data_IF_079434401683
#
_entry.id   IF_079434401683
#
_cell.length_a   1.000
_cell.length_b   1.000
_cell.length_c   1.000
_cell.angle_alpha   90.00
_cell.angle_beta   90.00
_cell.angle_gamma   90.00
#
_symmetry.space_group_name_H-M   'P 1'
#
loop_
_entity.id
_entity.type
_entity.pdbx_description
1 polymer ?
#
# COMPACT_ATOMS: atom_id res chain seq x y z
N UNK A 1 -15.75 6.78 2.52
CA UNK A 1 -15.71 5.78 2.02
C UNK A 1 -16.19 5.79 0.89
N UNK A 2 -15.73 5.29 -0.54
CA UNK A 2 -16.50 5.23 -1.63
C UNK A 2 -15.92 3.58 -2.70
N UNK A 3 -17.13 3.92 -3.71
CA UNK A 3 -16.83 2.73 -4.63
C UNK A 3 -15.68 3.13 -5.62
N UNK A 4 -15.55 2.21 -6.60
CA UNK A 4 -14.39 2.04 -7.69
C UNK A 4 -14.58 2.34 -9.30
N UNK A 5 -15.78 2.94 -9.41
CA UNK A 5 -16.33 3.35 -10.66
C UNK A 5 -16.19 4.94 -10.65
N UNK A 6 -16.26 5.28 -11.92
CA UNK A 6 -15.77 6.55 -11.73
C UNK A 6 -16.64 7.32 -11.20
N UNK A 7 -18.29 6.85 -11.28
CA UNK A 7 -19.29 7.93 -10.41
C UNK A 7 -19.27 7.78 -8.94
N UNK A 8 -18.53 6.49 -8.43
CA UNK A 8 -18.05 6.42 -6.92
C UNK A 8 -17.44 7.28 -6.58
N UNK A 9 -16.47 7.99 -7.27
CA UNK A 9 -15.13 8.37 -7.14
C UNK A 9 -15.52 9.75 -7.34
N UNK A 10 -16.41 10.34 -7.97
CA UNK A 10 -16.56 11.64 -8.24
C UNK A 10 -17.72 11.88 -6.60
N UNK A 11 -18.62 11.31 -6.12
CA UNK A 11 -19.43 11.18 -5.40
C UNK A 11 -18.66 11.07 -4.23
N UNK A 12 -17.19 10.42 -3.79
CA UNK A 12 -16.59 10.75 -3.22
C UNK A 12 -16.15 12.06 -2.85
N UNK A 13 -15.35 12.66 -3.90
CA UNK A 13 -15.00 14.06 -4.29
C UNK A 13 -16.17 14.75 -3.51
N UNK A 14 -17.28 14.64 -3.93
CA UNK A 14 -17.99 15.96 -3.63
C UNK A 14 -18.63 15.99 -2.67
N UNK A 15 -18.57 14.93 -1.79
CA UNK A 15 -18.84 14.45 0.04
C UNK A 15 -17.79 14.94 0.56
N UNK A 16 -16.38 15.15 0.54
CA UNK A 16 -15.36 15.58 1.08
C UNK A 16 -15.51 16.93 0.78
N UNK A 17 -15.77 17.60 -0.15
CA UNK A 17 -15.75 18.90 -0.48
C UNK A 17 -17.16 19.85 -0.08
N UNK A 18 -18.48 18.94 0.53
CA UNK A 18 -19.16 19.26 0.74
C UNK A 18 -19.05 19.69 2.39
N UNK A 19 -18.23 18.24 3.30
CA UNK A 19 -17.66 18.75 4.45
C UNK A 19 -16.66 20.11 4.17
N UNK A 20 -16.09 20.26 3.64
CA UNK A 20 -15.10 21.38 3.80
C UNK A 20 -15.92 22.67 3.89
N UNK A 21 -17.03 23.08 3.08
CA UNK A 21 -17.73 23.69 2.64
C UNK A 21 -18.38 24.24 3.69
N UNK A 22 -18.87 23.11 4.41
CA UNK A 22 -19.34 23.31 6.04
C UNK A 22 -18.53 23.32 7.06
N UNK A 23 -17.65 23.12 7.11
CA UNK A 23 -16.33 23.09 8.35
C UNK A 23 -16.88 21.57 9.06
N UNK A 24 -17.58 20.63 8.79
CA UNK A 24 -17.78 19.43 9.67
C UNK A 24 -17.17 18.53 8.90
N UNK A 25 -16.65 17.39 10.14
CA UNK A 25 -15.62 16.52 9.64
C UNK A 25 -16.93 14.75 10.35
N UNK A 26 -16.99 14.32 9.10
CA UNK A 26 -17.33 12.65 9.99
C UNK A 26 -17.25 12.55 8.42
N UNK A 27 -17.39 10.36 8.82
CA UNK A 27 -17.69 9.50 7.90
C UNK A 27 -18.63 9.19 6.75
N UNK A 28 -18.80 9.84 5.44
CA UNK A 28 -19.62 9.46 4.93
C UNK A 28 -20.06 7.79 4.03
N UNK A 29 -20.75 7.35 4.19
CA UNK A 29 -20.93 5.84 3.36
C UNK A 29 -21.51 6.54 2.12
N UNK A 30 -20.14 6.49 0.85
CA UNK A 30 -20.75 6.53 -0.24
C UNK A 30 -20.91 5.96 -1.74
N UNK A 31 -20.91 4.45 -0.73
CA UNK A 31 -20.76 3.26 -1.21
C UNK A 31 -21.78 1.97 -0.37
N UNK A 32 -23.34 2.36 0.08
CA UNK A 32 -24.37 1.74 0.77
C UNK A 32 -24.24 0.15 0.01
N UNK A 33 -24.48 0.29 -1.26
CA UNK A 33 -24.86 -0.85 -1.87
C UNK A 33 -23.88 -2.20 -1.30
N UNK A 34 -22.73 -2.23 -1.19
CA UNK A 34 -21.64 -3.13 -0.69
C UNK A 34 -21.50 -2.75 0.71
N UNK A 35 -21.18 -1.85 1.26
CA UNK A 35 -20.28 -1.62 2.44
C UNK A 35 -21.71 -1.33 3.64
N UNK A 36 -21.39 -2.12 4.38
CA UNK A 36 -22.82 -1.92 5.71
C UNK A 36 -22.06 -1.34 6.83
N UNK A 37 -22.60 -0.32 7.66
CA UNK A 37 -21.88 -0.09 8.96
C UNK A 37 -21.13 -0.96 9.95
N UNK A 38 -21.70 -2.33 9.80
CA UNK A 38 -20.85 -2.93 10.84
C UNK A 38 -19.81 -3.68 10.15
N UNK A 39 -19.64 -2.93 8.75
CA UNK A 39 -18.67 -4.11 8.00
C UNK A 39 -19.19 -5.72 8.03
N UNK A 40 -18.32 -6.24 7.25
CA UNK A 40 -18.38 -7.82 7.64
C UNK A 40 -18.26 -8.72 8.85
N UNK A 41 -19.06 -9.06 9.43
CA UNK A 41 -18.83 -9.53 10.96
C UNK A 41 -18.26 -10.98 11.08
N UNK A 42 -18.59 -11.47 10.04
CA UNK A 42 -17.49 -13.31 9.94
C UNK A 42 -16.58 -12.81 9.85
N UNK A 43 -16.43 -11.87 8.67
CA UNK A 43 -14.80 -11.76 8.66
C UNK A 43 -13.75 -11.19 9.68
N UNK A 44 -14.75 -9.84 10.22
CA UNK A 44 -13.85 -9.74 11.67
C UNK A 44 -13.87 -10.37 12.72
N UNK A 45 -14.78 -11.39 12.53
CA UNK A 45 -14.88 -12.43 13.98
C UNK A 45 -13.17 -13.09 13.50
N UNK A 46 -13.46 -13.84 12.55
CA UNK A 46 -12.13 -14.73 12.14
C UNK A 46 -10.88 -13.92 11.79
N UNK A 47 -10.45 -12.32 11.41
CA UNK A 47 -9.65 -11.95 12.06
C UNK A 47 -8.83 -11.78 13.04
N UNK A 48 -9.76 -11.46 13.87
CA UNK A 48 -9.65 -11.68 15.72
C UNK A 48 -9.65 -12.33 15.96
N UNK A 49 -10.27 -13.74 16.05
CA UNK A 49 -9.76 -14.77 16.19
C UNK A 49 -8.14 -15.31 16.04
N UNK A 50 -7.99 -15.45 14.62
CA UNK A 50 -6.22 -15.60 14.17
C UNK A 50 -5.47 -14.72 14.62
N UNK A 51 -5.25 -13.40 14.40
CA UNK A 51 -4.51 -12.38 14.42
C UNK A 51 -4.62 -11.34 15.96
N UNK A 52 -3.36 -10.88 16.12
CA UNK A 52 -3.29 -9.63 17.10
C UNK A 52 -2.56 -8.42 16.23
N UNK A 53 -3.37 -7.43 17.20
CA UNK A 53 -2.37 -6.79 16.23
C UNK A 53 -0.66 -5.74 16.71
N UNK A 54 -0.22 -5.83 15.91
CA UNK A 54 1.78 -4.97 16.07
C UNK A 54 2.18 -4.22 15.32
N UNK A 55 3.05 -3.62 16.33
CA UNK A 55 3.74 -2.60 15.36
C UNK A 55 4.76 -3.17 13.75
N UNK A 56 4.48 -2.15 12.44
CA UNK A 56 4.87 -3.34 11.68
C UNK A 56 5.60 -1.90 10.43
N UNK A 57 6.67 -2.67 10.04
CA UNK A 57 7.47 -1.69 9.39
C UNK A 57 6.95 -1.40 7.72
N UNK A 58 6.86 -0.37 7.19
CA UNK A 58 5.71 -0.05 6.13
C UNK A 58 7.31 0.62 5.04
N UNK A 59 7.66 -0.35 4.17
CA UNK A 59 8.71 -0.37 3.04
C UNK A 59 8.70 1.42 2.64
N UNK A 60 9.52 2.11 3.00
CA UNK A 60 9.83 3.32 2.37
C UNK A 60 9.52 4.08 3.60
N UNK A 61 8.02 3.80 4.71
CA UNK A 61 7.54 4.46 5.47
C UNK A 61 8.34 4.69 6.69
N UNK A 62 8.31 3.26 7.31
CA UNK A 62 9.13 3.05 7.98
C UNK A 62 8.00 2.35 9.38
N UNK A 63 8.86 2.14 10.49
CA UNK A 63 7.73 1.27 11.89
C UNK A 63 6.65 2.41 12.17
N UNK A 64 5.31 1.69 12.13
CA UNK A 64 4.48 2.47 12.22
C UNK A 64 3.82 1.52 13.26
N UNK A 65 3.03 2.19 14.27
CA UNK A 65 2.63 1.14 15.74
C UNK A 65 1.28 1.20 15.58
N UNK A 66 0.96 -0.35 16.01
CA UNK A 66 -0.73 -1.17 15.61
C UNK A 66 -0.83 -1.23 14.72
N UNK A 67 -0.28 -1.27 13.43
CA UNK A 67 -0.48 -0.92 11.84
C UNK A 67 -0.25 -2.52 11.30
N UNK A 68 0.23 -3.67 12.06
CA UNK A 68 0.34 -4.85 11.60
C UNK A 68 -0.59 -5.83 12.28
N UNK A 69 -0.51 -7.26 11.04
CA UNK A 69 -1.39 -7.86 12.11
C UNK A 69 -0.41 -9.40 11.90
N UNK A 70 -0.02 -10.09 13.03
CA UNK A 70 0.41 -11.16 13.57
C UNK A 70 -0.49 -12.01 13.74
N UNK A 71 0.08 -13.45 13.66
CA UNK A 71 -0.95 -14.87 14.05
C UNK A 71 -0.97 -14.61 15.98
N UNK A 72 -1.83 -14.50 16.41
CA UNK A 72 -1.96 -15.33 18.00
C UNK A 72 -0.96 -16.23 18.03
N UNK A 73 -0.16 -16.29 19.18
CA UNK A 73 0.61 -17.44 19.66
C UNK A 73 -0.27 -18.53 19.55
N UNK A 74 -1.63 -19.08 19.50
CA UNK A 74 -2.60 -19.97 19.29
C UNK A 74 -2.25 -21.08 18.17
N UNK A 75 -1.72 -19.99 17.32
CA UNK A 75 -1.64 -20.24 16.11
C UNK A 75 0.17 -20.22 15.82
N UNK A 76 0.47 -20.29 16.30
CA UNK A 76 2.19 -20.07 16.00
C UNK A 76 3.00 -21.12 15.49
N UNK A 77 2.59 -22.31 15.33
CA UNK A 77 3.05 -23.31 15.17
C UNK A 77 2.68 -23.28 13.45
N UNK A 78 1.76 -22.18 13.39
CA UNK A 78 1.66 -22.34 11.56
C UNK A 78 2.30 -20.76 11.01
N UNK A 79 3.14 -20.15 12.23
CA UNK A 79 3.76 -19.12 11.52
C UNK A 79 5.41 -19.17 11.48
N UNK A 80 5.92 -18.95 9.65
CA UNK A 80 6.77 -19.71 9.28
C UNK A 80 8.24 -18.73 9.72
N UNK A 81 7.67 -17.48 10.16
CA UNK A 81 8.64 -17.18 10.68
C UNK A 81 9.13 -17.42 11.60
N UNK A 82 8.34 -18.38 12.78
CA UNK A 82 8.37 -18.65 14.40
C UNK A 82 8.77 -19.97 14.17
N UNK A 83 8.37 -20.55 13.10
CA UNK A 83 8.81 -22.30 13.25
C UNK A 83 10.06 -22.34 12.31
N UNK A 84 10.75 -21.44 11.46
CA UNK A 84 12.13 -21.95 11.00
C UNK A 84 12.72 -20.04 11.71
N UNK A 85 12.95 -20.01 12.60
CA UNK A 85 13.09 -18.69 13.10
C UNK A 85 14.99 -18.42 13.33
N UNK A 86 15.46 -19.45 13.07
CA UNK A 86 16.81 -19.52 12.79
C UNK A 86 17.17 -18.65 11.29
N UNK A 87 16.59 -19.66 10.29
CA UNK A 87 16.39 -19.45 8.78
C UNK A 87 16.04 -18.14 8.67
N UNK A 88 14.92 -17.72 9.12
CA UNK A 88 14.02 -16.09 9.33
C UNK A 88 15.04 -15.37 9.29
N UNK A 89 15.33 -15.08 10.78
CA UNK A 89 16.87 -14.09 11.33
C UNK A 89 18.11 -13.87 10.33
N UNK A 90 18.64 -14.70 9.82
CA UNK A 90 20.01 -14.80 8.96
C UNK A 90 19.06 -14.24 7.49
N UNK A 91 17.99 -14.80 6.85
CA UNK A 91 17.86 -14.32 6.18
C UNK A 91 17.80 -12.82 5.63
N UNK A 92 16.45 -12.34 7.10
CA UNK A 92 16.51 -10.64 7.49
C UNK A 92 17.45 -10.09 7.04
N UNK A 93 18.53 -10.44 8.05
CA UNK A 93 19.91 -9.73 8.23
C UNK A 93 20.23 -9.53 6.80
N UNK A 94 20.27 -10.37 6.02
CA UNK A 94 21.25 -10.43 4.41
C UNK A 94 20.09 -9.37 3.47
N UNK A 95 19.02 -9.37 3.86
CA UNK A 95 17.85 -8.41 3.04
C UNK A 95 18.08 -6.95 3.70
N UNK A 96 18.49 -6.92 4.93
CA UNK A 96 18.67 -5.78 5.69
C UNK A 96 19.98 -5.13 5.47
N UNK A 97 21.15 -5.71 5.01
CA UNK A 97 22.43 -5.64 4.46
C UNK A 97 21.95 -5.53 3.01
N UNK A 98 21.57 -5.93 2.16
CA UNK A 98 21.58 -5.52 1.06
C UNK A 98 20.31 -4.45 0.26
N UNK A 99 19.46 -4.10 1.38
CA UNK A 99 18.54 -2.92 1.36
C UNK A 99 19.89 -1.05 1.53
N UNK A 100 20.77 -1.80 2.90
CA UNK A 100 21.15 -0.78 2.58
C UNK A 100 22.63 -0.73 2.15
N UNK A 101 23.00 -1.30 1.10
CA UNK A 101 23.73 -1.38 0.08
C UNK A 101 23.38 -0.51 -1.40
N UNK A 102 21.80 -0.63 -1.84
CA UNK A 102 21.50 -0.02 -3.01
C UNK A 102 21.15 1.01 -2.83
N UNK A 103 22.41 1.96 -3.47
CA UNK A 103 21.99 3.64 -3.72
C UNK A 103 20.86 4.16 -3.63
N UNK A 104 20.53 4.33 -2.20
CA UNK A 104 19.02 4.90 -2.06
C UNK A 104 18.73 6.39 -2.84
N UNK A 105 19.55 6.74 -3.34
CA UNK A 105 19.46 8.14 -4.02
C UNK A 105 18.48 7.68 -5.67
N UNK A 106 18.61 6.32 -6.05
CA UNK A 106 17.43 6.37 -7.35
C UNK A 106 15.81 6.30 -7.09
N UNK A 107 15.71 6.04 -5.94
CA UNK A 107 13.83 5.60 -6.09
C UNK A 107 13.37 6.21 -4.87
N UNK A 108 12.33 7.40 -5.17
CA UNK A 108 11.19 8.00 -5.07
C UNK A 108 9.91 7.13 -4.26
N UNK A 109 9.83 6.06 -4.06
CA UNK A 109 8.52 5.35 -4.31
C UNK A 109 8.06 5.83 -2.37
N UNK A 110 9.22 6.26 -1.68
CA UNK A 110 8.39 6.74 -0.62
C UNK A 110 7.77 8.04 -0.61
N UNK A 111 8.00 8.58 -1.58
CA UNK A 111 7.37 10.35 -1.63
C UNK A 111 6.05 9.80 -2.18
N UNK A 112 6.28 8.91 -3.57
CA UNK A 112 5.25 8.68 -3.93
C UNK A 112 4.05 8.25 -3.27
N UNK A 113 4.43 7.03 -2.52
CA UNK A 113 3.36 6.23 -1.59
C UNK A 113 2.24 7.16 -0.40
N UNK A 114 3.41 8.41 -0.29
CA UNK A 114 2.97 9.24 0.86
C UNK A 114 2.51 10.56 -0.02
N UNK A 115 2.42 10.53 -0.90
CA UNK A 115 1.36 11.49 -2.01
C UNK A 115 2.44 13.31 -2.25
N UNK A 116 3.56 13.00 -1.91
CA UNK A 116 4.15 13.70 -1.73
C UNK A 116 5.27 14.52 -3.24
N UNK A 117 5.01 13.58 -3.79
CA UNK A 117 5.70 13.14 -5.14
C UNK A 117 4.71 12.34 -6.27
N UNK A 118 4.52 13.02 -7.57
CA UNK A 118 3.88 12.00 -8.85
C UNK A 118 5.14 11.47 -9.28
N UNK A 119 4.84 9.75 -9.72
CA UNK A 119 5.06 9.26 -10.57
C UNK A 119 6.68 10.18 -11.33
N UNK A 120 5.93 10.74 -12.42
CA UNK A 120 6.49 12.17 -13.25
C UNK A 120 7.40 12.65 -12.95
N UNK A 121 7.70 13.31 -11.43
CA UNK A 121 8.31 13.59 -10.87
C UNK A 121 9.89 12.78 -10.76
N UNK A 122 9.56 11.35 -10.55
CA UNK A 122 10.48 10.63 -10.33
C UNK A 122 11.67 10.72 -11.38
N UNK A 123 13.13 10.70 -11.16
CA UNK A 123 14.33 11.54 -12.26
C UNK A 123 14.45 9.79 -13.28
N UNK A 124 14.26 8.32 -12.68
CA UNK A 124 14.25 7.28 -13.08
C UNK A 124 12.57 6.72 -14.24
N UNK A 125 11.36 7.15 -13.51
CA UNK A 125 10.23 7.01 -14.04
C UNK A 125 10.11 6.75 -15.59
N UNK A 126 10.03 5.56 -16.35
CA UNK A 126 9.73 5.40 -17.68
C UNK A 126 10.85 5.07 -18.54
N UNK A 127 12.55 5.64 -18.01
CA UNK A 127 13.60 5.29 -18.32
C UNK A 127 14.45 3.89 -17.90
N UNK A 128 14.93 3.99 -17.02
CA UNK A 128 15.81 2.98 -16.12
C UNK A 128 15.04 2.36 -14.99
N UNK A 129 13.69 3.05 -14.75
CA UNK A 129 12.60 2.03 -13.86
C UNK A 129 11.01 2.18 -15.22
N UNK A 130 10.98 0.53 -15.38
CA UNK A 130 10.22 0.38 -16.39
C UNK A 130 9.49 -0.78 -15.40
N UNK A 131 8.24 -1.28 -16.28
CA UNK A 131 7.59 -2.60 -15.77
C UNK A 131 8.28 -3.83 -16.20
N UNK A 132 9.04 -3.92 -17.59
CA UNK A 132 10.24 -4.87 -17.58
C UNK A 132 11.57 -4.95 -16.63
N UNK A 133 11.87 -3.74 -16.25
CA UNK A 133 13.34 -3.36 -15.41
C UNK A 133 12.54 -2.69 -14.43
N UNK A 134 11.99 -2.96 -13.32
CA UNK A 134 11.39 -2.06 -11.93
C UNK A 134 12.48 -1.82 -11.14
N UNK A 135 12.94 -0.59 -11.07
CA UNK A 135 13.62 -0.22 -10.13
C UNK A 135 13.38 0.15 -8.40
N UNK A 136 12.05 -0.21 -8.08
CA UNK A 136 11.37 -0.10 -6.88
C UNK A 136 9.91 -0.37 -7.16
N UNK A 137 9.19 -0.83 -5.63
CA UNK A 137 7.94 -1.58 -5.68
C UNK A 137 6.83 -1.13 -6.16
N UNK A 138 6.72 0.23 -6.69
CA UNK A 138 5.86 0.78 -7.14
C UNK A 138 5.71 0.45 -8.14
N UNK A 139 6.55 0.13 -9.06
CA UNK A 139 6.93 -0.69 -10.57
C UNK A 139 6.57 -1.82 -10.40
N UNK A 140 6.49 -2.58 -9.35
CA UNK A 140 6.70 -3.44 -9.68
C UNK A 140 4.89 -4.52 -9.11
N UNK A 141 4.35 -3.83 -8.31
CA UNK A 141 3.08 -4.17 -7.75
C UNK A 141 1.72 -3.13 -9.36
N UNK A 142 0.93 -4.47 -9.21
CA UNK A 142 0.06 -3.90 -10.66
C UNK A 142 -1.13 -3.00 -9.88
N UNK A 143 -1.31 -2.74 -8.53
CA UNK A 143 -1.36 -1.75 -7.67
C UNK A 143 -0.68 -0.26 -7.54
N UNK A 144 0.48 -0.27 -7.97
CA UNK A 144 1.42 0.47 -7.70
C UNK A 144 1.50 1.10 -8.49
N UNK A 145 1.04 3.04 -7.32
CA UNK A 145 1.03 3.90 -8.78
C UNK A 145 2.10 4.65 -9.98
N UNK A 146 3.19 3.19 -9.54
CA UNK A 146 4.15 3.47 -10.70
C UNK A 146 3.77 3.31 -12.11
N UNK A 147 3.40 1.71 -11.68
CA UNK A 147 2.75 0.64 -12.91
C UNK A 147 1.69 1.26 -13.34
N UNK A 148 0.81 2.12 -12.59
CA UNK A 148 -0.51 2.36 -13.27
C UNK A 148 -0.58 3.45 -14.04
N UNK A 149 0.55 4.50 -13.30
CA UNK A 149 0.95 5.89 -14.19
C UNK A 149 1.15 5.43 -15.38
N UNK A 150 2.21 4.26 -15.61
CA UNK A 150 3.33 3.88 -16.87
C UNK A 150 1.88 3.68 -17.93
N UNK A 151 1.32 2.36 -17.50
CA UNK A 151 0.44 2.07 -17.91
C UNK A 151 -0.80 2.52 -19.16
N UNK A 152 -0.96 3.85 -17.75
CA UNK A 152 -2.39 4.63 -18.23
C UNK A 152 -2.39 6.12 -18.64
N UNK A 153 -0.85 6.81 -18.38
CA UNK A 153 -0.80 8.06 -18.72
C UNK A 153 -0.16 8.18 -19.75
N UNK A 154 -0.45 9.43 -20.38
CA UNK A 154 0.48 10.03 -21.99
C UNK A 154 1.51 10.74 -21.68
N UNK A 155 2.04 11.06 -20.47
CA UNK A 155 3.06 11.65 -20.04
C UNK A 155 3.97 10.65 -19.56
N UNK A 156 4.84 10.05 -20.36
CA UNK A 156 6.28 9.66 -20.09
C UNK A 156 6.33 8.17 -19.94
N UNK A 157 4.76 7.10 -20.51
CA UNK A 157 4.98 5.69 -20.48
C UNK A 157 4.89 5.67 -22.38
N UNK A 158 6.05 4.16 -22.83
CA UNK A 158 5.32 4.51 -24.33
C UNK A 158 4.32 3.52 -24.02
N UNK A 159 3.57 3.76 -25.17
CA UNK A 159 2.42 3.21 -25.56
C UNK A 159 2.28 1.86 -25.25
N UNK A 160 2.22 0.88 -24.26
CA UNK A 160 1.88 -0.26 -24.63
C UNK A 160 0.69 -0.29 -25.22
N UNK A 161 0.37 -0.46 -26.77
CA UNK A 161 -0.85 -1.25 -27.41
C UNK A 161 -0.44 -2.62 -27.23
#
# INVERSE_FOLDING_TARGET
>A
MSGFEAGDILLGINLLQMQVEKGISRVDNGYPRVVKPEGNTIALKMMNEVFETSDSEWRGIGNIKESGLVLRKEFEEKDAAKKYEDFYASALEDVRKKAESKDKKRCICAAILTGKAKPSKCPNFGKECTPKSPAGPCMVSQEGMCYNWFKYSREGGGKIA
#
